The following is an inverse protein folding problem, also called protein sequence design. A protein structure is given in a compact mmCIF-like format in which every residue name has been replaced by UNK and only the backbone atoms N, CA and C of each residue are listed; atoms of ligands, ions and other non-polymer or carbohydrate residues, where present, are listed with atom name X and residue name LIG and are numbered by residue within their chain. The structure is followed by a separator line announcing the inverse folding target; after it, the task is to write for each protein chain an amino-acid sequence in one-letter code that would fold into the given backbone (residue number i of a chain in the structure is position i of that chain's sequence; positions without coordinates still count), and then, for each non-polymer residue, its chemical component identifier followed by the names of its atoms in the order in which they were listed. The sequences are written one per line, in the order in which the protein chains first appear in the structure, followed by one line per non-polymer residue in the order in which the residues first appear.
data_IF_577034114904
#
_entry.id   IF_577034114904
#
_cell.length_a   1.000
_cell.length_b   1.000
_cell.length_c   1.000
_cell.angle_alpha   90.00
_cell.angle_beta   90.00
_cell.angle_gamma   90.00
#
_symmetry.space_group_name_H-M   'P 1'
#
loop_
_entity.id
_entity.type
_entity.pdbx_description
1 polymer ?
#
# COMPACT_ATOMS: atom_id res chain seq x y z
N UNK A 1 -20.42 -1.64 -7.18
CA UNK A 1 -20.21 -2.43 -7.92
C UNK A 1 -19.89 -3.93 -8.36
N UNK A 2 -19.96 -4.62 -9.31
CA UNK A 2 -21.11 -5.72 -9.38
C UNK A 2 -19.53 -7.22 -9.69
N UNK A 3 -18.23 -6.87 -8.83
CA UNK A 3 -17.33 -8.14 -8.78
C UNK A 3 -17.10 -8.84 -7.84
N UNK A 4 -16.68 -9.76 -7.61
CA UNK A 4 -16.30 -10.43 -6.65
C UNK A 4 -15.34 -9.91 -5.96
N UNK A 5 -14.73 -10.83 -4.79
CA UNK A 5 -13.78 -10.49 -3.84
C UNK A 5 -12.70 -10.73 -4.58
N UNK A 6 -11.37 -9.18 -4.66
CA UNK A 6 -10.48 -9.11 -4.96
C UNK A 6 -9.31 -8.76 -3.93
N UNK A 7 -8.00 -9.21 -4.18
CA UNK A 7 -7.44 -9.36 -3.26
C UNK A 7 -6.98 -7.54 -2.64
N UNK A 8 -7.40 -6.67 -3.22
CA UNK A 8 -7.49 -5.17 -3.54
C UNK A 8 -8.67 -4.80 -4.29
N UNK A 9 -9.15 -3.50 -3.82
CA UNK A 9 -9.56 -3.27 -2.61
C UNK A 9 -9.98 -4.43 -1.52
N UNK A 10 -9.98 -4.53 -0.65
CA UNK A 10 -10.06 -5.23 0.95
C UNK A 10 -12.00 -5.01 1.30
N UNK A 11 -12.01 -3.54 0.99
CA UNK A 11 -13.86 -2.91 0.62
C UNK A 11 -13.81 -2.74 -0.60
N UNK A 12 -15.12 -2.53 -1.18
CA UNK A 12 -16.20 -1.81 -1.74
C UNK A 12 -16.92 -0.80 -1.75
N UNK A 13 -17.18 -0.47 -0.82
CA UNK A 13 -17.97 0.02 0.25
C UNK A 13 -17.92 1.46 -0.26
N UNK A 14 -16.94 1.87 -0.55
CA UNK A 14 -15.96 3.34 -1.10
C UNK A 14 -15.27 3.34 -2.20
N UNK A 15 -15.71 4.37 -3.55
CA UNK A 15 -14.67 4.04 -4.46
C UNK A 15 -13.46 4.97 -4.38
N UNK A 16 -12.38 4.14 -4.75
CA UNK A 16 -11.18 4.63 -3.88
C UNK A 16 -10.31 4.84 -5.85
N UNK A 17 -9.64 6.08 -5.59
CA UNK A 17 -8.68 7.10 -6.77
C UNK A 17 -7.26 7.20 -6.25
N UNK A 18 -6.44 6.33 -6.72
CA UNK A 18 -5.11 5.76 -5.61
C UNK A 18 -4.26 7.30 -6.49
N UNK A 19 -3.68 8.07 -5.14
CA UNK A 19 -2.89 8.73 -5.87
C UNK A 19 -1.10 8.17 -5.87
N UNK A 20 -1.01 8.22 -7.06
CA UNK A 20 0.71 8.27 -6.94
C UNK A 20 1.63 9.95 -6.74
N UNK A 21 2.22 9.82 -5.58
CA UNK A 21 3.55 10.67 -5.47
C UNK A 21 4.70 9.93 -5.88
N UNK A 22 5.65 10.66 -6.81
CA UNK A 22 6.49 10.17 -7.65
C UNK A 22 7.74 11.37 -7.35
N UNK A 23 9.40 10.76 -6.86
CA UNK A 23 10.43 11.65 -6.23
C UNK A 23 11.23 10.66 -7.19
N UNK A 24 12.09 11.96 -8.36
CA UNK A 24 13.13 11.32 -9.08
C UNK A 24 14.67 12.08 -8.27
N UNK A 25 15.75 11.64 -7.84
CA UNK A 25 16.78 11.92 -7.59
C UNK A 25 18.39 10.92 -7.72
N UNK A 26 19.73 12.05 -8.36
CA UNK A 26 20.43 11.22 -8.94
C UNK A 26 21.56 10.40 -8.11
N UNK A 27 21.58 11.17 -6.53
CA UNK A 27 22.73 10.78 -6.21
C UNK A 27 22.10 9.38 -5.04
N UNK A 28 22.85 7.93 -4.70
CA UNK A 28 22.33 7.18 -3.67
C UNK A 28 22.21 7.76 -2.24
N UNK A 29 23.56 8.54 -2.10
CA UNK A 29 23.29 9.36 -0.80
C UNK A 29 21.97 9.59 0.01
N UNK A 30 21.10 10.39 -0.69
CA UNK A 30 19.45 10.64 -0.97
C UNK A 30 18.56 9.90 -0.08
N UNK A 31 18.77 8.51 -0.60
CA UNK A 31 17.55 7.61 -0.27
C UNK A 31 16.97 7.79 0.74
N UNK A 32 17.51 7.56 1.80
CA UNK A 32 16.63 7.95 3.28
C UNK A 32 15.91 9.24 3.12
N UNK A 33 16.68 10.19 2.51
CA UNK A 33 15.91 11.50 2.56
C UNK A 33 14.82 11.67 1.61
N UNK A 34 14.83 10.82 0.75
CA UNK A 34 13.78 11.23 -0.32
C UNK A 34 12.94 10.18 0.04
N UNK A 35 12.64 8.84 0.85
CA UNK A 35 11.95 8.05 1.53
C UNK A 35 11.31 8.93 2.79
N UNK A 36 12.03 9.53 3.54
CA UNK A 36 11.20 10.45 4.55
C UNK A 36 10.53 11.93 4.10
N UNK A 37 10.91 12.50 3.01
CA UNK A 37 10.51 13.39 2.27
C UNK A 37 9.08 12.72 1.23
N UNK A 38 8.92 11.39 0.58
CA UNK A 38 7.69 11.00 0.35
C UNK A 38 6.50 10.56 1.13
N UNK A 39 6.84 10.03 2.71
CA UNK A 39 6.25 9.50 3.97
C UNK A 39 5.82 10.72 4.44
N UNK A 40 6.39 11.74 4.64
CA UNK A 40 5.90 13.15 5.28
C UNK A 40 4.82 13.64 3.79
N UNK A 41 4.91 14.13 2.31
CA UNK A 41 4.39 14.68 2.00
C UNK A 41 3.21 13.60 1.50
N UNK A 42 3.60 12.03 1.77
CA UNK A 42 1.47 11.31 1.60
C UNK A 42 1.02 11.68 2.95
N UNK A 43 1.50 11.81 4.48
CA UNK A 43 0.74 11.85 5.69
C UNK A 43 0.24 13.63 5.78
N UNK A 44 0.79 14.40 4.92
CA UNK A 44 0.75 16.11 5.12
C UNK A 44 -0.77 15.91 4.08
N UNK A 45 -1.06 15.43 2.44
CA UNK A 45 -1.66 15.36 1.92
C UNK A 45 -3.08 14.65 2.37
N UNK A 46 -2.55 13.47 2.86
CA UNK A 46 -4.26 13.05 3.50
C UNK A 46 -4.22 13.61 5.02
N UNK A 47 -4.05 14.56 5.73
CA UNK A 47 -4.51 15.25 6.63
C UNK A 47 -5.19 16.16 6.34
N UNK A 48 -4.64 16.55 5.50
CA UNK A 48 -4.93 17.89 4.39
C UNK A 48 -6.65 17.61 3.94
N UNK A 49 -6.59 16.57 2.90
CA UNK A 49 -8.31 16.06 3.06
C UNK A 49 -8.77 15.71 3.73
N UNK A 50 -8.57 15.04 4.60
CA UNK A 50 -9.07 15.14 6.01
C UNK A 50 -9.82 16.20 6.71
N UNK A 51 -9.41 17.29 6.77
CA UNK A 51 -9.30 18.87 7.23
C UNK A 51 -10.43 18.92 6.40
N UNK A 52 -10.31 19.01 4.80
CA UNK A 52 -11.51 18.87 4.30
C UNK A 52 -12.81 18.46 4.15
N UNK A 53 -12.92 17.38 5.27
CA UNK A 53 -13.78 16.66 5.09
C UNK A 53 -13.71 15.10 4.35
N UNK A 54 -12.54 14.88 3.66
CA UNK A 54 -12.56 13.72 2.44
C UNK A 54 -12.16 12.42 3.55
N UNK A 55 -13.12 11.59 3.89
CA UNK A 55 -13.03 10.11 4.49
C UNK A 55 -12.01 9.23 3.59
N UNK A 56 -10.59 9.73 4.25
CA UNK A 56 -9.62 9.10 3.50
C UNK A 56 -8.59 8.51 4.32
N UNK A 57 -8.81 8.78 5.82
CA UNK A 57 -7.82 8.79 6.66
C UNK A 57 -7.11 7.14 6.80
N UNK A 58 -8.33 6.27 6.55
CA UNK A 58 -8.08 4.59 6.41
C UNK A 58 -7.97 4.15 5.33
N UNK A 59 -8.26 4.59 4.62
CA UNK A 59 -8.22 4.16 3.34
C UNK A 59 -7.26 3.39 2.76
N UNK A 60 -7.22 2.14 2.40
CA UNK A 60 -5.87 0.89 1.93
C UNK A 60 -5.76 1.66 0.70
N UNK A 61 -4.31 1.35 1.01
CA UNK A 61 -3.25 1.82 -0.27
C UNK A 61 -3.08 0.97 -0.88
N UNK A 62 -2.65 1.54 -2.30
CA UNK A 62 -2.46 0.56 -3.27
C UNK A 62 -1.25 0.28 -3.79
N UNK A 63 -0.82 -1.33 -3.81
CA UNK A 63 -0.23 -1.87 -3.58
C UNK A 63 1.11 -1.69 -4.45
N UNK A 64 0.51 -1.16 -5.80
CA UNK A 64 1.69 -0.61 -6.57
C UNK A 64 2.23 1.02 -6.41
N UNK A 65 1.75 2.10 -5.89
CA UNK A 65 2.01 3.05 -5.28
C UNK A 65 2.68 3.16 -3.82
N UNK A 66 2.21 2.39 -3.34
CA UNK A 66 2.89 2.47 -1.77
C UNK A 66 4.03 2.63 -1.49
N UNK A 67 4.89 3.24 -0.69
CA UNK A 67 5.88 3.86 -0.36
C UNK A 67 6.51 2.48 0.42
N UNK A 68 7.67 1.93 0.44
CA UNK A 68 8.30 0.90 0.91
C UNK A 68 8.11 1.10 2.39
N UNK A 69 8.13 0.09 3.22
CA UNK A 69 7.67 -0.05 4.48
C UNK A 69 6.35 0.05 5.24
N UNK A 70 5.20 0.45 4.04
CA UNK A 70 4.02 0.22 4.04
C UNK A 70 3.78 -1.03 4.83
N UNK A 71 2.55 -0.97 5.73
CA UNK A 71 2.72 -2.52 6.50
C UNK A 71 1.32 -3.54 5.38
N UNK A 72 1.77 -4.41 5.56
CA UNK A 72 0.65 -5.30 4.87
C UNK A 72 -0.84 -4.72 4.66
N UNK A 73 -1.60 -4.77 6.26
CA UNK A 73 -2.36 -4.31 6.23
C UNK A 73 -3.21 -3.23 5.79
N UNK A 74 -2.26 -2.04 5.97
CA UNK A 74 -2.52 -0.79 5.21
C UNK A 74 -3.10 -0.95 3.64
N UNK A 75 -2.48 -2.00 2.93
CA UNK A 75 -2.79 -2.68 1.79
C UNK A 75 -4.19 -3.65 1.70
N UNK A 76 -4.23 -4.37 2.55
CA UNK A 76 -4.91 -5.87 1.98
C UNK A 76 -5.99 -5.69 3.26
N UNK A 77 -5.86 -5.09 4.23
CA UNK A 77 -6.91 -4.75 5.43
C UNK A 77 -7.38 -6.33 5.71
N UNK A 78 -8.86 -6.37 6.28
CA UNK A 78 -9.22 -8.25 6.38
C UNK A 78 -8.96 -8.67 5.48
N UNK A 79 -8.37 -8.87 4.03
CA UNK A 79 -8.24 -10.10 3.23
C UNK A 79 -6.77 -10.19 3.65
N UNK A 80 -5.91 -10.20 4.27
CA UNK A 80 -4.86 -10.37 4.61
C UNK A 80 -4.72 -11.68 4.74
N UNK A 81 -5.59 -12.33 5.79
CA UNK A 81 -5.11 -13.79 6.49
C UNK A 81 -5.26 -14.38 5.10
N UNK A 82 -6.52 -14.40 4.43
CA UNK A 82 -6.60 -15.10 3.15
C UNK A 82 -5.35 -15.40 2.42
N UNK A 83 -4.68 -14.07 2.28
CA UNK A 83 -3.62 -13.84 1.04
C UNK A 83 -2.30 -14.63 2.23
N UNK A 84 -2.10 -14.70 3.32
CA UNK A 84 -1.13 -15.84 3.81
C UNK A 84 -1.09 -17.01 3.97
N UNK A 85 -2.63 -16.99 3.78
CA UNK A 85 -2.94 -18.84 3.64
C UNK A 85 -2.68 -18.94 2.31
N UNK A 86 -2.67 -18.50 1.19
CA UNK A 86 -2.27 -18.75 -0.28
C UNK A 86 -0.91 -18.75 -0.50
N UNK A 87 -0.43 -18.21 0.05
CA UNK A 87 1.15 -17.70 0.06
C UNK A 87 1.51 -19.37 0.73
N UNK A 88 0.65 -19.61 1.78
CA UNK A 88 1.62 -20.90 2.33
C UNK A 88 1.41 -21.99 1.40
N UNK A 89 -0.27 -22.08 0.74
CA UNK A 89 -0.26 -23.12 0.39
C UNK A 89 0.77 -23.32 -0.87
N UNK A 90 0.55 -22.12 -2.07
CA UNK A 90 1.45 -22.13 -2.94
C UNK A 90 2.79 -21.98 -3.25
N UNK A 91 3.44 -20.86 -2.25
CA UNK A 91 4.80 -20.62 -2.28
C UNK A 91 5.15 -21.70 -0.73
N UNK A 92 5.22 -22.48 -0.20
CA UNK A 92 5.40 -23.30 1.19
C UNK A 92 6.84 -23.17 1.53
N UNK A 93 7.71 -23.12 0.67
CA UNK A 93 9.58 -22.80 0.66
C UNK A 93 9.90 -21.36 0.54
N UNK A 94 8.75 -20.26 0.67
CA UNK A 94 9.20 -18.87 0.39
C UNK A 94 10.06 -18.61 -0.80
N UNK A 95 9.91 -18.99 -1.81
CA UNK A 95 10.97 -18.85 -3.33
C UNK A 95 10.19 -17.60 -3.45
N UNK A 96 9.40 -16.70 -3.14
CA UNK A 96 9.10 -15.49 -4.31
C UNK A 96 9.15 -14.64 -2.71
N UNK A 97 9.52 -15.11 -1.68
CA UNK A 97 10.04 -14.63 -0.40
C UNK A 97 11.23 -14.10 -0.57
N UNK A 98 11.68 -14.13 -1.76
CA UNK A 98 13.38 -14.45 -2.05
C UNK A 98 13.18 -13.02 -3.46
N UNK A 99 12.14 -12.72 -4.08
CA UNK A 99 12.38 -11.37 -4.56
C UNK A 99 11.78 -10.36 -4.42
N UNK A 100 11.42 -9.21 -5.24
CA UNK A 100 11.31 -7.79 -4.40
C UNK A 100 9.87 -7.90 -3.87
N UNK A 101 9.48 -6.83 -3.62
CA UNK A 101 7.88 -6.82 -3.43
C UNK A 101 7.42 -6.80 -2.23
N UNK A 102 5.69 -6.87 -2.08
CA UNK A 102 5.58 -7.01 -0.55
C UNK A 102 5.37 -8.80 0.10
N UNK A 103 6.32 -8.93 1.62
CA UNK A 103 5.91 -9.88 1.98
C UNK A 103 5.41 -10.43 2.82
N UNK A 104 3.89 -11.27 2.79
CA UNK A 104 3.27 -11.90 3.38
C UNK A 104 3.35 -13.03 4.47
#
# INVERSE_FOLDING_TARGET
SHGSDTAWPPSRDKTLLPMNIYYAWDLPISDSLINSVMQTSASYLTDLAVSENQDVGDAPLYPNYAIYDTTLSRLYGDNLPRLQSIKAQYDPNNVMGLAGGWKF
#
